data_IF_820791213888
#
_entry.id   IF_820791213888
#
_cell.length_a   1.000
_cell.length_b   1.000
_cell.length_c   1.000
_cell.angle_alpha   90.00
_cell.angle_beta   90.00
_cell.angle_gamma   90.00
#
_symmetry.space_group_name_H-M   'P 1'
#
loop_
_entity.id
_entity.type
_entity.pdbx_description
1 polymer ?
#
# COMPACT_ATOMS: atom_id res chain seq x y z
N UNK A 1 -15.08 -13.63 -23.04
CA UNK A 1 -13.91 -13.00 -22.86
C UNK A 1 -13.59 -13.79 -21.19
N UNK A 2 -12.20 -13.47 -21.05
CA UNK A 2 -11.80 -13.75 -19.61
C UNK A 2 -12.18 -12.59 -18.98
N UNK A 3 -12.86 -12.67 -17.68
CA UNK A 3 -13.09 -12.31 -16.81
C UNK A 3 -11.83 -10.95 -16.06
N UNK A 4 -10.54 -11.34 -16.97
CA UNK A 4 -9.84 -10.68 -16.40
C UNK A 4 -9.18 -9.23 -17.45
N UNK A 5 -9.81 -9.01 -18.16
CA UNK A 5 -9.75 -7.56 -19.58
C UNK A 5 -10.48 -7.07 -19.48
N UNK A 6 -11.40 -6.74 -18.66
CA UNK A 6 -12.43 -5.36 -18.70
C UNK A 6 -11.93 -4.31 -18.46
N UNK A 7 -10.73 -4.19 -17.20
CA UNK A 7 -9.82 -3.11 -17.15
C UNK A 7 -9.49 -2.32 -18.42
N UNK A 8 -9.18 -2.76 -19.18
CA UNK A 8 -8.65 -2.46 -20.77
C UNK A 8 -9.47 -1.61 -21.18
N UNK A 9 -10.83 -2.21 -21.24
CA UNK A 9 -12.12 -2.20 -22.20
C UNK A 9 -12.45 -0.66 -21.47
N UNK A 10 -12.24 -0.74 -20.29
CA UNK A 10 -12.22 0.99 -20.06
C UNK A 10 -10.98 1.96 -20.05
N UNK A 11 -11.21 2.84 -20.83
CA UNK A 11 -10.46 4.13 -21.03
C UNK A 11 -10.22 5.09 -20.01
N UNK A 12 -8.87 5.73 -20.21
CA UNK A 12 -8.28 6.83 -18.69
C UNK A 12 -9.28 7.79 -19.34
N UNK A 13 -9.67 8.44 -18.36
CA UNK A 13 -10.94 9.73 -18.44
C UNK A 13 -10.12 10.32 -18.41
N UNK A 14 -10.76 11.34 -19.33
CA UNK A 14 -10.28 13.21 -19.43
C UNK A 14 -9.92 13.70 -17.64
N UNK A 15 -11.19 13.27 -16.68
CA UNK A 15 -11.76 13.96 -15.77
C UNK A 15 -12.11 12.89 -14.40
N UNK A 16 -11.55 13.02 -13.37
CA UNK A 16 -12.13 12.29 -12.22
C UNK A 16 -13.02 12.92 -11.50
N UNK A 17 -14.11 12.83 -11.01
CA UNK A 17 -15.01 14.27 -9.62
C UNK A 17 -14.86 13.90 -8.96
N UNK A 18 -14.48 15.03 -8.03
CA UNK A 18 -13.65 14.99 -6.52
C UNK A 18 -15.68 15.18 -6.35
N UNK A 19 -15.92 14.46 -4.94
CA UNK A 19 -17.11 14.00 -4.35
C UNK A 19 -17.19 15.04 -2.80
N UNK A 20 -15.65 14.80 -2.52
CA UNK A 20 -15.57 15.25 -0.89
C UNK A 20 -14.39 15.60 -0.94
N UNK A 21 -13.72 16.48 -0.60
CA UNK A 21 -12.63 16.90 0.04
C UNK A 21 -13.34 17.89 1.82
N UNK A 22 -12.03 17.72 2.72
CA UNK A 22 -12.41 18.67 4.19
C UNK A 22 -12.52 19.88 4.00
N UNK A 23 -11.43 20.04 2.80
CA UNK A 23 -11.49 21.50 2.83
C UNK A 23 -12.31 22.26 1.47
N UNK A 24 -12.69 21.23 1.04
CA UNK A 24 -13.45 22.16 -0.24
C UNK A 24 -14.47 20.74 -0.59
N UNK A 25 -15.97 21.11 0.41
CA UNK A 25 -16.84 20.35 0.21
C UNK A 25 -17.67 20.19 -0.89
N UNK A 26 -17.69 21.20 -2.27
CA UNK A 26 -18.26 20.88 -3.19
C UNK A 26 -18.04 19.99 -4.20
N UNK A 27 -18.46 18.78 -5.17
CA UNK A 27 -18.40 18.23 -5.60
C UNK A 27 -18.08 19.08 -7.12
N UNK A 28 -17.16 18.37 -8.06
CA UNK A 28 -16.58 18.88 -9.31
C UNK A 28 -15.95 18.32 -10.01
N UNK A 29 -15.51 17.89 -11.37
CA UNK A 29 -14.70 17.29 -12.12
C UNK A 29 -13.23 17.81 -11.97
N UNK A 30 -12.34 17.30 -11.64
CA UNK A 30 -11.11 17.15 -11.98
C UNK A 30 -10.39 16.70 -13.20
N UNK A 31 -9.38 17.35 -13.89
CA UNK A 31 -8.24 16.99 -14.69
C UNK A 31 -7.71 15.39 -13.78
N UNK A 32 -7.56 14.43 -14.64
CA UNK A 32 -7.25 13.04 -14.17
C UNK A 32 -5.50 13.24 -13.60
N UNK A 33 -4.92 14.28 -14.31
CA UNK A 33 -3.52 14.87 -14.25
C UNK A 33 -3.67 15.30 -12.87
N UNK A 34 -4.62 16.27 -12.41
CA UNK A 34 -5.11 16.50 -11.31
C UNK A 34 -5.14 16.06 -9.89
N UNK A 35 -5.68 14.55 -10.63
CA UNK A 35 -6.34 13.68 -9.27
C UNK A 35 -5.27 13.44 -8.25
N UNK A 36 -5.12 13.55 -7.11
CA UNK A 36 -4.43 13.76 -5.99
C UNK A 36 -3.66 14.57 -5.93
N UNK A 37 -3.08 15.59 -6.95
CA UNK A 37 -2.40 16.68 -6.82
C UNK A 37 -2.67 18.05 -6.66
N UNK A 38 -1.90 18.36 -5.56
CA UNK A 38 -0.46 18.19 -5.07
C UNK A 38 -1.09 16.90 -3.83
N UNK A 39 -0.16 16.05 -3.85
CA UNK A 39 -0.62 14.99 -2.94
C UNK A 39 0.60 15.08 -1.57
N UNK A 40 0.16 15.92 -0.57
CA UNK A 40 1.20 16.22 0.71
C UNK A 40 0.72 15.16 1.63
N UNK A 41 1.52 14.41 1.60
CA UNK A 41 2.00 13.30 2.52
C UNK A 41 2.97 14.15 3.31
N UNK A 42 2.60 14.10 4.31
CA UNK A 42 3.99 14.49 5.67
C UNK A 42 4.83 13.48 5.52
N UNK A 43 6.36 14.35 5.42
CA UNK A 43 7.26 13.87 5.91
C UNK A 43 7.95 13.68 7.27
N UNK A 44 8.51 12.70 8.40
CA UNK A 44 8.75 12.77 9.51
C UNK A 44 10.22 12.68 9.64
N UNK A 45 11.20 13.64 10.07
CA UNK A 45 12.72 13.54 10.14
C UNK A 45 12.81 12.42 11.12
N UNK A 46 12.13 12.01 12.05
CA UNK A 46 12.43 10.81 12.97
C UNK A 46 11.77 9.72 12.90
N UNK A 47 11.60 8.56 13.98
CA UNK A 47 11.26 7.60 13.92
C UNK A 47 9.97 7.67 14.74
N UNK A 48 8.36 7.02 14.04
CA UNK A 48 8.50 6.50 12.95
C UNK A 48 8.60 7.32 11.66
N UNK A 49 8.74 6.58 10.45
CA UNK A 49 8.90 7.78 9.22
C UNK A 49 6.73 7.21 9.20
N UNK A 50 6.37 8.25 8.50
CA UNK A 50 4.91 8.55 8.45
C UNK A 50 4.46 7.57 7.07
N UNK A 51 3.80 6.76 7.93
CA UNK A 51 3.28 5.34 7.16
C UNK A 51 1.77 5.88 6.58
N UNK A 52 1.67 5.18 5.04
CA UNK A 52 0.37 5.57 4.75
C UNK A 52 0.41 4.01 4.33
N UNK A 53 -0.87 3.69 4.05
CA UNK A 53 -1.27 2.54 3.08
C UNK A 53 -2.39 2.58 1.79
N UNK A 54 -2.26 1.90 0.71
CA UNK A 54 -2.77 2.05 -0.23
C UNK A 54 -3.79 0.04 -0.42
N UNK A 55 -4.63 0.54 -0.77
CA UNK A 55 -5.13 -0.99 -0.55
C UNK A 55 -6.66 -0.45 -1.88
N UNK A 56 -6.87 -1.82 -2.35
CA UNK A 56 -7.87 -2.09 -3.75
C UNK A 56 -8.94 -3.19 -3.12
N UNK A 57 -10.19 -3.50 -2.99
CA UNK A 57 -11.48 -4.36 -3.01
C UNK A 57 -12.42 -4.11 -3.82
N UNK A 58 -12.99 -5.46 -3.18
CA UNK A 58 -14.79 -5.52 -4.28
C UNK A 58 -16.00 -4.71 -3.34
N UNK A 59 -16.91 -4.34 -3.91
CA UNK A 59 -17.94 -3.93 -3.11
C UNK A 59 -18.40 -4.74 -1.62
N UNK A 60 -17.94 -5.95 -1.54
CA UNK A 60 -17.74 -7.34 -0.43
C UNK A 60 -16.52 -7.32 0.12
N UNK A 61 -15.89 -6.30 -0.15
CA UNK A 61 -14.20 -6.51 0.82
C UNK A 61 -13.12 -7.37 0.40
N UNK A 62 -13.32 -7.91 -0.74
CA UNK A 62 -12.44 -9.15 -1.54
C UNK A 62 -11.17 -8.70 -2.41
N UNK A 63 -10.25 -8.30 -1.70
CA UNK A 63 -8.71 -7.87 -2.22
C UNK A 63 -7.99 -8.59 -3.00
N UNK A 64 -8.66 -9.55 -3.69
CA UNK A 64 -8.48 -10.41 -4.94
C UNK A 64 -9.36 -10.91 -5.45
N UNK A 65 -9.40 -10.94 -6.75
CA UNK A 65 -10.27 -11.43 -7.69
C UNK A 65 -9.47 -12.92 -8.91
N UNK A 66 -9.85 -13.89 -8.64
CA UNK A 66 -8.93 -15.11 -9.28
C UNK A 66 -7.79 -14.77 -8.81
N UNK A 67 -7.40 -14.32 -7.23
CA UNK A 67 -6.20 -14.63 -6.58
C UNK A 67 -5.06 -13.12 -7.20
N UNK A 68 -5.51 -12.76 -7.53
CA UNK A 68 -4.80 -11.37 -7.90
C UNK A 68 -5.67 -10.03 -7.52
N UNK A 69 -4.88 -9.18 -6.94
CA UNK A 69 -5.21 -7.97 -6.50
C UNK A 69 -5.46 -6.97 -7.96
N UNK A 70 -4.65 -7.18 -9.32
CA UNK A 70 -4.78 -6.57 -10.44
C UNK A 70 -5.76 -6.82 -10.96
N UNK A 71 -6.48 -7.52 -11.01
CA UNK A 71 -8.06 -7.61 -11.67
C UNK A 71 -8.80 -6.92 -10.75
N UNK A 72 -9.29 -6.13 -9.94
CA UNK A 72 -10.19 -5.46 -9.15
C UNK A 72 -9.95 -4.09 -9.54
N UNK A 73 -9.18 -3.17 -9.67
CA UNK A 73 -9.66 -1.46 -10.13
C UNK A 73 -9.52 -0.97 -11.55
N UNK A 74 -9.58 -0.01 -11.78
CA UNK A 74 -9.50 0.23 -13.39
C UNK A 74 -8.09 1.00 -13.44
N UNK A 75 -8.04 1.04 -14.88
CA UNK A 75 -6.60 2.38 -14.76
C UNK A 75 -6.48 3.25 -14.23
N UNK A 76 -7.21 3.98 -13.48
CA UNK A 76 -7.37 5.09 -12.76
C UNK A 76 -7.00 4.13 -11.23
N UNK A 77 -7.21 3.47 -11.33
CA UNK A 77 -6.53 2.78 -9.73
C UNK A 77 -4.99 3.01 -9.53
N UNK A 78 -4.51 2.33 -11.15
CA UNK A 78 -3.16 2.22 -11.36
C UNK A 78 -2.52 4.16 -11.29
N UNK A 79 -3.17 4.52 -12.11
CA UNK A 79 -3.17 6.08 -11.94
C UNK A 79 -2.87 6.67 -10.08
N UNK A 80 -3.77 6.47 -9.54
CA UNK A 80 -3.96 6.83 -7.85
C UNK A 80 -2.94 6.45 -7.33
N UNK A 81 -2.23 4.85 -7.20
CA UNK A 81 -1.27 3.81 -6.92
C UNK A 81 0.26 4.38 -7.13
N UNK A 82 0.20 5.34 -8.63
CA UNK A 82 1.23 5.56 -9.09
C UNK A 82 1.66 7.29 -8.24
N UNK A 83 0.42 7.78 -8.19
CA UNK A 83 0.62 9.34 -7.61
C UNK A 83 0.62 9.09 -5.56
N UNK A 84 0.30 8.04 -5.09
CA UNK A 84 0.33 7.81 -3.63
C UNK A 84 2.13 7.21 -3.56
N UNK A 85 2.29 6.47 -4.80
CA UNK A 85 4.08 5.94 -4.60
C UNK A 85 5.33 7.44 -4.85
N UNK A 86 4.79 8.13 -5.69
CA UNK A 86 5.83 9.23 -5.78
C UNK A 86 5.36 10.28 -5.30
N UNK A 87 4.18 10.37 -4.21
CA UNK A 87 4.56 10.97 -3.19
C UNK A 87 5.40 10.69 -1.75
N UNK A 88 6.01 8.97 -1.92
CA UNK A 88 6.36 8.97 -0.36
C UNK A 88 8.19 8.38 -0.81
N UNK A 89 8.73 8.24 -0.15
CA UNK A 89 10.23 7.37 -0.45
C UNK A 89 10.60 6.17 -0.27
N UNK A 90 9.44 5.31 0.37
CA UNK A 90 9.90 4.09 0.16
C UNK A 90 7.79 2.90 -0.09
N UNK A 91 7.96 1.73 -0.69
CA UNK A 91 6.96 1.23 -0.55
C UNK A 91 6.94 -0.27 -0.21
N UNK A 92 6.37 -0.45 1.56
CA UNK A 92 6.22 -1.83 2.18
C UNK A 92 5.61 -2.90 1.33
N UNK A 93 5.85 -3.91 1.33
CA UNK A 93 5.23 -5.08 1.04
C UNK A 93 5.53 -6.62 2.23
N UNK A 94 4.56 -7.19 2.46
CA UNK A 94 4.64 -8.26 3.04
C UNK A 94 5.21 -9.72 2.07
N UNK A 95 5.57 -10.40 2.71
CA UNK A 95 6.49 -11.65 1.90
C UNK A 95 5.64 -12.32 1.22
N UNK A 96 3.82 -12.70 1.85
CA UNK A 96 3.15 -13.30 1.30
C UNK A 96 2.40 -12.51 -0.37
N UNK A 97 2.76 -11.64 -0.38
CA UNK A 97 2.82 -10.64 -1.61
C UNK A 97 4.04 -10.81 -2.69
N UNK A 98 5.51 -10.98 -2.18
CA UNK A 98 5.55 -11.25 -3.03
C UNK A 98 5.93 -12.57 -3.51
N UNK A 99 5.68 -13.53 -2.69
CA UNK A 99 5.49 -15.26 -2.90
C UNK A 99 4.18 -15.04 -4.24
N UNK A 100 3.46 -14.60 -3.97
CA UNK A 100 2.22 -14.66 -4.74
C UNK A 100 1.87 -14.14 -6.04
N UNK A 101 2.63 -12.23 -6.42
CA UNK A 101 2.40 -11.72 -7.07
C UNK A 101 3.61 -10.91 -7.85
N UNK A 102 3.69 -10.35 -8.59
CA UNK A 102 4.72 -9.43 -9.39
C UNK A 102 5.01 -8.45 -8.67
N UNK A 103 5.79 -8.23 -7.55
CA UNK A 103 6.22 -7.29 -6.53
C UNK A 103 6.72 -6.14 -8.14
N UNK A 104 6.58 -4.62 -7.99
CA UNK A 104 7.24 -3.80 -9.01
C UNK A 104 6.83 -2.42 -8.04
N UNK A 105 7.83 -1.25 -8.06
CA UNK A 105 8.03 -0.43 -7.42
C UNK A 105 8.66 0.70 -8.25
N UNK A 106 8.65 0.21 -9.79
CA UNK A 106 8.94 1.36 -10.81
C UNK A 106 8.14 2.41 -10.84
N UNK A 107 8.26 4.02 -11.19
CA UNK A 107 7.65 5.38 -11.07
C UNK A 107 8.16 5.35 -12.94
N UNK A 108 6.99 5.81 -13.60
CA UNK A 108 6.90 6.87 -14.90
C UNK A 108 8.04 7.57 -14.68
N UNK A 109 8.67 8.17 -15.95
CA UNK A 109 9.80 9.46 -16.61
C UNK A 109 9.42 10.48 -15.64
N UNK A 110 7.96 10.66 -16.40
CA UNK A 110 7.37 12.05 -15.55
C UNK A 110 6.91 12.54 -14.14
N UNK A 111 6.85 11.15 -13.30
CA UNK A 111 7.04 11.22 -12.23
C UNK A 111 8.38 11.04 -11.03
N UNK A 112 9.20 10.57 -11.80
CA UNK A 112 10.83 10.78 -11.62
C UNK A 112 10.87 12.18 -11.31
N UNK A 113 11.23 12.17 -12.80
CA UNK A 113 11.43 13.95 -13.26
C UNK A 113 10.59 15.12 -11.91
N UNK A 114 9.23 14.63 -11.82
CA UNK A 114 9.03 15.88 -10.36
C UNK A 114 9.71 15.42 -9.72
N UNK A 115 10.08 14.17 -8.85
CA UNK A 115 10.46 13.82 -7.81
C UNK A 115 11.86 14.60 -7.96
N UNK A 116 12.72 14.91 -8.49
CA UNK A 116 13.99 15.39 -8.91
C UNK A 116 13.75 16.83 -8.77
N UNK A 117 12.62 17.28 -9.07
CA UNK A 117 12.24 18.56 -9.18
C UNK A 117 12.06 19.25 -7.55
N UNK A 118 11.78 18.49 -6.70
CA UNK A 118 11.40 18.42 -5.51
C UNK A 118 12.34 18.01 -4.42
N UNK A 119 13.38 17.67 -5.01
CA UNK A 119 14.78 17.46 -4.19
C UNK A 119 14.44 16.09 -3.87
N UNK A 120 13.83 15.25 -4.27
CA UNK A 120 13.43 13.60 -3.62
C UNK A 120 14.38 13.03 -4.34
N UNK A 121 14.95 11.69 -3.85
CA UNK A 121 15.40 10.74 -4.73
C UNK A 121 14.46 10.39 -6.18
N UNK A 122 15.36 9.72 -7.12
CA UNK A 122 14.53 9.65 -8.04
C UNK A 122 13.70 8.81 -8.08
N UNK A 123 14.28 6.90 -7.57
CA UNK A 123 14.05 5.94 -7.38
C UNK A 123 13.30 5.72 -5.64
N UNK A 124 12.52 4.89 -5.97
CA UNK A 124 11.87 4.33 -4.59
C UNK A 124 12.62 3.41 -3.78
N UNK A 125 12.50 3.15 -2.78
CA UNK A 125 13.01 1.69 -2.10
C UNK A 125 12.06 0.85 -1.89
N UNK A 126 11.92 -0.17 -2.70
CA UNK A 126 11.08 -1.47 -2.50
C UNK A 126 11.51 -2.20 -1.25
N UNK A 127 10.70 -2.49 0.07
CA UNK A 127 11.35 -3.13 1.12
C UNK A 127 10.17 -4.10 1.59
N UNK A 128 10.73 -5.62 1.19
CA UNK A 128 10.06 -6.60 1.52
C UNK A 128 9.91 -6.85 2.89
N UNK A 129 9.21 -7.13 3.68
CA UNK A 129 8.84 -7.83 5.16
C UNK A 129 8.43 -8.95 5.53
N UNK A 130 9.70 -10.06 5.86
CA UNK A 130 9.34 -11.00 5.95
C UNK A 130 9.82 -12.04 7.00
N UNK A 131 9.39 -13.18 7.42
CA UNK A 131 9.64 -13.79 8.70
C UNK A 131 10.97 -14.50 8.75
N UNK A 132 10.72 -15.26 7.63
CA UNK A 132 12.51 -15.78 7.20
C UNK A 132 12.63 -15.62 5.47
N UNK A 133 13.68 -16.26 5.65
CA UNK A 133 14.34 -16.06 3.79
C UNK A 133 14.06 -17.26 3.26
N UNK A 134 13.42 -18.50 3.88
CA UNK A 134 13.54 -19.97 2.86
C UNK A 134 13.04 -19.80 1.59
N UNK A 135 13.23 -19.31 0.60
CA UNK A 135 12.58 -19.15 -0.34
C UNK A 135 13.36 -20.12 -1.73
N UNK A 136 12.22 -20.26 -2.66
CA UNK A 136 12.39 -21.12 -3.60
C UNK A 136 12.96 -20.43 -5.06
N UNK A 137 13.08 -21.38 -6.13
CA UNK A 137 13.25 -20.77 -7.20
C UNK A 137 12.35 -19.65 -7.40
N UNK A 138 10.98 -20.28 -7.41
CA UNK A 138 9.69 -19.37 -8.27
C UNK A 138 9.56 -17.94 -7.28
N UNK A 139 9.63 -17.82 -5.58
CA UNK A 139 9.75 -16.59 -5.97
C UNK A 139 11.24 -15.79 -5.80
N UNK A 140 12.57 -16.47 -6.65
CA UNK A 140 13.44 -15.91 -7.08
C UNK A 140 13.28 -15.37 -8.17
N UNK A 141 12.35 -15.77 -9.11
CA UNK A 141 12.16 -15.49 -10.79
C UNK A 141 11.21 -14.08 -10.36
N UNK A 142 10.43 -13.96 -9.31
CA UNK A 142 9.64 -12.67 -9.42
C UNK A 142 10.29 -11.50 -9.81
N UNK A 143 9.53 -10.30 -10.39
CA UNK A 143 9.77 -9.08 -10.34
C UNK A 143 11.09 -7.98 -10.04
N UNK A 144 10.60 -8.40 -8.52
CA UNK A 144 10.71 -7.80 -7.88
C UNK A 144 12.93 -7.52 -7.67
N UNK A 145 13.05 -8.89 -7.95
CA UNK A 145 14.68 -9.42 -8.08
C UNK A 145 15.44 -8.63 -9.50
N UNK A 146 14.85 -8.60 -10.21
CA UNK A 146 15.20 -8.42 -12.00
C UNK A 146 14.72 -7.33 -12.18
N UNK A 147 13.74 -6.11 -11.24
CA UNK A 147 13.45 -5.07 -12.15
C UNK A 147 14.77 -3.70 -11.41
N UNK A 148 15.19 -2.83 -12.26
CA UNK A 148 16.16 -2.40 -11.91
C UNK A 148 15.85 -0.61 -11.69
N UNK A 149 14.38 -0.72 -11.86
CA UNK A 149 13.67 1.09 -12.04
C UNK A 149 13.73 1.06 -10.19
N UNK A 150 14.17 0.57 -9.70
CA UNK A 150 13.65 1.03 -7.75
C UNK A 150 14.55 0.31 -6.95
N UNK A 151 15.09 1.08 -5.89
CA UNK A 151 16.28 -0.05 -4.68
C UNK A 151 15.44 -0.84 -4.00
N UNK A 152 16.58 -1.69 -3.70
CA UNK A 152 15.87 -2.76 -3.38
C UNK A 152 16.41 -3.23 -1.46
N UNK A 153 14.92 -3.90 -0.52
CA UNK A 153 15.59 -4.02 0.84
C UNK A 153 14.37 -5.16 1.00
N UNK A 154 15.29 -6.43 2.10
CA UNK A 154 14.72 -7.32 2.59
C UNK A 154 14.75 -7.05 4.37
N UNK A 155 13.97 -6.66 4.92
CA UNK A 155 14.00 -6.69 6.85
C UNK A 155 13.42 -7.92 6.82
N UNK A 156 14.18 -9.13 7.63
CA UNK A 156 13.44 -10.40 8.09
C UNK A 156 14.01 -10.60 9.68
N UNK A 157 13.41 -11.36 10.54
CA UNK A 157 13.25 -11.32 11.73
C UNK A 157 14.37 -12.96 11.60
N UNK A 158 14.16 -13.61 10.90
CA UNK A 158 15.28 -15.10 11.21
C UNK A 158 16.03 -14.67 9.55
N UNK A 159 17.38 -15.11 10.16
CA UNK A 159 18.39 -14.80 8.82
C UNK A 159 19.28 -16.28 8.78
N UNK A 160 19.40 -17.21 8.47
CA UNK A 160 19.62 -17.92 8.22
C UNK A 160 20.99 -17.59 7.01
N UNK A 161 22.46 -17.90 7.63
CA UNK A 161 23.18 -17.31 6.63
C UNK A 161 22.95 -17.79 5.17
N UNK A 162 22.52 -19.03 4.94
CA UNK A 162 22.63 -20.30 3.71
C UNK A 162 21.26 -18.80 2.90
N UNK A 163 20.66 -18.65 2.99
CA UNK A 163 18.94 -18.14 3.02
C UNK A 163 19.31 -16.49 2.53
N UNK A 164 20.47 -15.80 3.70
CA UNK A 164 20.59 -14.18 3.26
C UNK A 164 21.92 -14.51 2.25
N UNK A 165 22.35 -15.40 2.51
CA UNK A 165 23.69 -14.92 1.26
C UNK A 165 22.70 -15.78 -0.31
N UNK A 166 21.49 -16.23 -0.40
CA UNK A 166 20.77 -16.04 -1.35
C UNK A 166 20.51 -15.29 -2.30
N UNK A 167 19.70 -14.41 -0.95
CA UNK A 167 18.70 -13.19 -1.52
C UNK A 167 19.95 -12.13 -2.20
N UNK A 168 21.24 -12.22 -0.99
CA UNK A 168 22.23 -11.08 -1.18
C UNK A 168 23.05 -11.01 -2.40
N UNK A 169 22.70 -12.64 -2.92
CA UNK A 169 23.21 -12.72 -4.57
C UNK A 169 22.61 -12.20 -5.48
N UNK A 170 21.33 -11.86 -5.35
CA UNK A 170 20.50 -11.21 -6.41
C UNK A 170 20.53 -9.64 -6.25
N UNK A 171 21.36 -9.42 -5.99
CA UNK A 171 21.97 -7.55 -5.64
C UNK A 171 20.68 -6.83 -4.15
N UNK A 172 20.43 -7.65 -3.54
CA UNK A 172 19.39 -7.39 -2.71
C UNK A 172 19.79 -7.41 -1.36
N UNK A 173 19.94 -5.80 -0.75
CA UNK A 173 20.34 -5.84 0.75
C UNK A 173 19.68 -6.24 1.91
N UNK A 174 20.23 -7.43 2.72
CA UNK A 174 19.30 -7.79 3.49
C UNK A 174 19.55 -7.24 5.49
N UNK A 175 18.31 -6.99 5.81
CA UNK A 175 18.84 -6.18 7.47
C UNK A 175 18.15 -7.60 8.72
N UNK A 176 18.86 -8.32 8.66
CA UNK A 176 18.25 -8.94 10.15
C UNK A 176 17.49 -7.60 11.29
N UNK A 177 16.29 -7.41 11.54
CA UNK A 177 15.82 -6.47 12.88
C UNK A 177 15.35 -7.74 13.86
N UNK A 178 15.04 -7.03 15.03
CA UNK A 178 14.20 -7.57 16.08
C UNK A 178 12.97 -8.13 15.46
N UNK A 179 12.72 -9.20 16.21
CA UNK A 179 11.90 -10.31 16.10
C UNK A 179 11.09 -10.31 17.17
N UNK A 180 9.52 -10.81 17.11
CA UNK A 180 8.70 -12.07 17.97
C UNK A 180 8.89 -13.26 17.77
N UNK A 181 8.53 -14.09 18.62
CA UNK A 181 8.86 -15.43 18.78
C UNK A 181 8.44 -16.34 17.81
N UNK A 182 7.65 -15.94 16.43
CA UNK A 182 7.00 -16.58 15.15
C UNK A 182 8.29 -15.69 14.03
N UNK A 183 9.42 -15.24 14.49
CA UNK A 183 10.28 -14.64 13.32
C UNK A 183 9.31 -13.82 12.48
N UNK A 184 8.18 -12.99 13.08
CA UNK A 184 8.11 -11.72 12.09
C UNK A 184 8.98 -10.67 12.70
N UNK A 185 9.14 -9.70 12.12
CA UNK A 185 10.12 -8.37 12.45
C UNK A 185 8.79 -7.64 13.34
N UNK A 186 9.77 -7.17 14.52
CA UNK A 186 8.84 -6.15 15.30
C UNK A 186 8.18 -4.67 14.14
N UNK A 187 7.48 -4.19 13.98
CA UNK A 187 7.23 -3.15 13.34
C UNK A 187 8.11 -2.27 14.26
N UNK A 188 8.19 -1.55 15.23
CA UNK A 188 9.55 -0.72 15.48
C UNK A 188 10.47 -0.93 15.11
N UNK A 189 11.00 -1.83 14.38
CA UNK A 189 12.21 -1.87 14.55
C UNK A 189 12.35 -2.08 12.93
N UNK A 190 11.28 -2.10 12.76
CA UNK A 190 11.15 -2.02 10.76
C UNK A 190 10.90 -0.50 10.78
N UNK A 191 10.61 -0.24 11.20
CA UNK A 191 10.57 1.98 11.02
C UNK A 191 11.60 2.19 11.64
N UNK A 192 12.32 1.69 12.41
CA UNK A 192 14.00 2.14 12.93
C UNK A 192 14.85 2.12 11.80
N UNK A 193 14.63 1.00 11.07
CA UNK A 193 15.30 0.65 9.81
C UNK A 193 15.15 1.30 8.71
N UNK A 194 13.97 1.60 8.52
CA UNK A 194 13.65 2.94 7.22
C UNK A 194 14.39 3.85 8.05
N UNK A 195 13.78 4.33 8.90
CA UNK A 195 14.28 5.79 9.44
C UNK A 195 16.54 6.24 9.37
N UNK A 196 16.44 4.81 9.82
CA UNK A 196 18.37 5.37 9.92
C UNK A 196 18.20 5.15 7.86
N UNK A 197 17.60 4.88 7.35
CA UNK A 197 18.37 5.08 5.55
C UNK A 197 17.32 6.13 5.27
N UNK A 198 16.88 7.36 6.12
CA UNK A 198 16.70 8.60 5.75
C UNK A 198 15.17 8.39 4.80
N UNK A 199 15.18 7.44 5.08
CA UNK A 199 12.88 7.04 4.69
C UNK A 199 11.98 7.96 5.67
N UNK A 200 11.50 8.74 5.13
CA UNK A 200 10.60 9.96 6.15
C UNK A 200 9.27 9.68 6.02
N UNK A 201 8.65 9.07 4.48
CA UNK A 201 7.23 8.37 4.41
C UNK A 201 7.26 7.58 3.65
N UNK A 202 6.29 6.28 3.94
CA UNK A 202 6.65 5.12 3.26
C UNK A 202 5.05 4.73 3.19
N UNK A 203 4.63 4.09 1.81
CA UNK A 203 3.29 3.58 1.72
C UNK A 203 3.50 1.97 1.95
N UNK A 204 2.28 1.35 2.44
CA UNK A 204 1.88 0.16 2.70
C UNK A 204 1.48 -0.57 1.59
N UNK A 205 1.58 -1.46 0.52
CA UNK A 205 0.92 -2.03 -0.44
C UNK A 205 0.32 -3.29 -0.41
N UNK A 206 0.48 -3.81 0.96
CA UNK A 206 0.08 -4.99 1.24
C UNK A 206 0.76 -6.04 2.03
N UNK A 207 0.93 -7.03 2.55
CA UNK A 207 -0.10 -8.21 2.40
C UNK A 207 -1.34 -7.94 3.50
N UNK A 208 -1.92 -8.92 3.48
CA UNK A 208 -3.21 -8.49 4.53
C UNK A 208 -2.85 -9.45 6.02
N UNK A 209 -1.64 -10.02 5.87
CA UNK A 209 -1.69 -10.12 6.97
C UNK A 209 -0.20 -8.87 7.50
N UNK A 210 0.51 -8.61 6.87
CA UNK A 210 1.14 -6.89 7.45
C UNK A 210 0.89 -5.81 7.56
N UNK A 211 -0.42 -5.64 6.82
CA UNK A 211 -1.32 -4.61 7.06
C UNK A 211 -1.51 -4.38 8.63
N UNK A 212 -2.29 -5.41 9.16
CA UNK A 212 -2.78 -5.10 10.67
C UNK A 212 -1.81 -4.97 11.66
N UNK A 213 -0.44 -5.25 11.45
CA UNK A 213 0.55 -4.86 12.17
C UNK A 213 1.03 -3.78 12.48
N UNK A 214 0.73 -3.26 11.08
CA UNK A 214 0.99 -1.72 11.44
C UNK A 214 -0.06 -0.76 11.92
N UNK A 215 -1.22 -0.94 11.73
CA UNK A 215 -2.42 -0.77 12.86
C UNK A 215 -2.13 -1.52 14.33
N UNK A 216 -1.91 -2.20 14.26
CA UNK A 216 -1.75 -2.90 16.23
C UNK A 216 -0.22 -2.37 16.57
N UNK A 217 0.51 -1.72 15.84
CA UNK A 217 1.51 -0.63 16.14
C UNK A 217 1.36 0.61 16.04
N UNK A 218 0.13 0.84 15.89
CA UNK A 218 -0.18 2.38 15.74
C UNK A 218 0.57 3.88 15.11
N UNK A 219 1.06 2.96 13.97
CA UNK A 219 2.28 3.28 13.30
C UNK A 219 1.68 4.04 11.67
N UNK A 220 0.60 3.51 11.85
CA UNK A 220 -0.40 4.35 10.48
C UNK A 220 -0.87 5.31 10.26
N UNK A 221 -0.35 6.31 9.52
CA UNK A 221 -1.43 7.50 9.68
C UNK A 221 -2.55 7.75 8.62
N UNK A 222 -2.70 7.32 7.36
CA UNK A 222 -3.60 7.49 6.49
C UNK A 222 -3.84 6.21 5.89
N UNK A 223 -5.21 5.82 5.23
CA UNK A 223 -5.14 4.46 4.28
C UNK A 223 -6.08 5.51 3.32
N UNK A 224 -5.71 4.71 2.17
CA UNK A 224 -6.09 4.77 0.90
C UNK A 224 -6.70 3.75 0.28
N UNK A 225 -7.97 3.78 0.28
CA UNK A 225 -8.40 2.77 -0.06
C UNK A 225 -10.00 3.25 -1.73
N UNK A 226 -9.55 2.38 -2.74
CA UNK A 226 -10.02 2.06 -3.60
C UNK A 226 -11.00 0.64 -3.48
N UNK A 227 -12.43 1.02 -4.06
CA UNK A 227 -13.58 0.38 -3.81
C UNK A 227 -13.70 0.33 -5.44
N UNK A 228 -13.84 -1.24 -6.21
CA UNK A 228 -14.28 -1.44 -7.65
C UNK A 228 -15.71 -1.80 -7.59
N UNK A 229 -16.71 -1.47 -8.56
CA UNK A 229 -18.42 -1.88 -8.65
C UNK A 229 -18.16 -3.78 -8.88
N UNK A 230 -16.91 -4.28 -8.74
CA UNK A 230 -17.24 -6.04 -8.49
C UNK A 230 -17.73 -6.12 -6.91
N UNK A 231 -18.52 -7.46 -7.27
CA UNK A 231 -18.98 -8.35 -6.54
C UNK A 231 -18.78 -9.53 -6.57
N UNK A 232 -18.02 -9.88 -5.86
CA UNK A 232 -17.53 -11.61 -6.06
C UNK A 232 -18.10 -12.47 -4.34
N UNK A 233 -17.53 -13.52 -4.25
CA UNK A 233 -17.52 -14.45 -3.52
C UNK A 233 -17.13 -15.70 -3.31
N UNK A 234 -15.59 -15.58 -3.86
CA UNK A 234 -14.97 -15.86 -3.12
C UNK A 234 -14.34 -16.56 -1.78
N UNK A 235 -14.79 -17.46 -1.10
CA UNK A 235 -14.89 -17.74 0.23
C UNK A 235 -13.48 -17.81 1.05
N UNK A 236 -12.86 -17.76 0.05
CA UNK A 236 -11.09 -17.80 0.60
C UNK A 236 -10.66 -16.34 0.32
N UNK A 237 -10.68 -15.72 -0.47
CA UNK A 237 -10.19 -14.37 -1.11
C UNK A 237 -10.23 -13.20 0.61
N UNK A 238 -8.63 -13.09 0.57
CA UNK A 238 -8.53 -12.17 1.62
C UNK A 238 -9.31 -11.07 1.71
N UNK A 239 -9.55 -10.11 2.67
CA UNK A 239 -9.92 -9.03 3.02
C UNK A 239 -8.58 -7.96 3.15
N UNK A 240 -9.21 -6.52 2.65
CA UNK A 240 -7.25 -5.59 2.93
C UNK A 240 -6.94 -6.09 4.36
N UNK A 241 -7.69 -5.94 5.26
CA UNK A 241 -7.36 -6.40 6.55
C UNK A 241 -7.73 -8.03 7.01
N UNK A 242 -6.74 -8.56 7.56
CA UNK A 242 -7.26 -9.70 7.64
C UNK A 242 -7.07 -10.78 9.05
N UNK A 243 -6.90 -9.13 10.28
CA UNK A 243 -6.76 -9.70 11.59
C UNK A 243 -7.13 -8.57 12.37
N UNK A 244 -7.22 -8.45 13.68
CA UNK A 244 -7.56 -7.31 14.40
C UNK A 244 -6.60 -6.03 14.21
N UNK A 245 -7.34 -5.13 13.62
CA UNK A 245 -6.63 -4.07 13.39
C UNK A 245 -5.76 -3.39 14.73
N UNK A 246 -6.73 -3.35 15.53
CA UNK A 246 -6.12 -3.12 16.82
C UNK A 246 -5.34 -4.23 17.79
N UNK A 247 -4.64 -4.65 18.27
CA UNK A 247 -3.69 -5.03 18.84
C UNK A 247 -4.74 -6.40 19.67
N UNK A 248 -5.70 -5.07 20.59
CA UNK A 248 -6.97 -5.64 21.26
C UNK A 248 -8.06 -5.84 20.69
N UNK A 249 -8.34 -5.94 19.76
CA UNK A 249 -9.39 -6.30 18.94
C UNK A 249 -10.65 -5.06 18.74
N UNK A 250 -10.18 -3.98 19.17
CA UNK A 250 -10.90 -2.89 19.37
C UNK A 250 -11.05 -2.22 17.56
N UNK A 251 -12.16 -1.49 17.20
CA UNK A 251 -12.44 -1.00 16.00
C UNK A 251 -11.07 0.24 16.07
N UNK A 252 -10.90 0.42 14.40
CA UNK A 252 -10.01 1.70 14.03
C UNK A 252 -10.66 2.19 13.42
N UNK A 253 -10.64 3.80 14.13
CA UNK A 253 -11.52 4.83 13.30
C UNK A 253 -10.46 5.68 12.02
N UNK A 254 -11.41 5.57 11.02
CA UNK A 254 -11.09 6.52 10.21
C UNK A 254 -12.00 7.44 9.94
N UNK A 255 -11.26 9.06 9.56
CA UNK A 255 -11.56 10.05 9.06
C UNK A 255 -11.66 10.80 7.57
N UNK A 256 -12.24 10.32 7.41
CA UNK A 256 -12.14 10.85 5.84
C UNK A 256 -11.30 12.47 5.51
N UNK A 257 -10.74 12.08 4.64
CA UNK A 257 -9.94 13.44 3.87
C UNK A 257 -10.77 13.38 2.49
N UNK A 258 -10.98 12.60 1.46
CA UNK A 258 -11.31 12.85 0.60
C UNK A 258 -11.99 11.90 0.00
N UNK A 259 -13.05 12.25 -1.03
CA UNK A 259 -13.73 11.00 -1.82
C UNK A 259 -13.95 11.56 -3.33
N UNK A 260 -12.90 10.56 -4.48
CA UNK A 260 -12.85 10.85 -5.64
C UNK A 260 -13.77 9.14 -6.56
N UNK A 261 -14.49 9.95 -7.43
CA UNK A 261 -15.12 8.95 -8.49
C UNK A 261 -14.51 8.86 -9.62
N UNK A 262 -14.34 7.91 -10.39
CA UNK A 262 -14.35 7.64 -11.62
C UNK A 262 -15.47 6.89 -11.79
N UNK A 263 -17.05 7.15 -12.56
CA UNK A 263 -18.11 6.88 -13.20
C UNK A 263 -17.26 6.89 -14.68
N UNK A 264 -18.16 5.80 -15.39
CA UNK A 264 -17.93 5.01 -16.68
C UNK A 264 -19.28 4.12 -16.93
N UNK A 265 -19.29 4.30 -18.18
CA UNK A 265 -20.42 3.23 -18.86
C UNK A 265 -19.40 1.90 -19.38
N UNK A 266 -19.65 0.55 -18.63
CA UNK A 266 -19.74 -0.63 -18.95
C UNK A 266 -19.94 -0.82 -20.81
N UNK A 267 -18.45 -1.33 -21.94
CA UNK A 267 -19.23 -0.99 -23.01
C UNK A 267 -19.62 -2.48 -23.70
N UNK A 268 -19.94 -3.59 -22.59
CA UNK A 268 -20.38 -4.26 -23.11
C UNK A 268 -22.00 -4.59 -22.66
N UNK A 269 -22.29 -3.73 -21.66
CA UNK A 269 -23.71 -3.93 -20.97
C UNK A 269 -24.23 -2.56 -21.01
N UNK A 270 -23.50 -1.50 -21.09
CA UNK A 270 -23.93 -0.34 -21.37
C UNK A 270 -24.27 0.48 -19.63
N UNK A 271 -24.28 -0.15 -18.64
CA UNK A 271 -24.14 0.14 -17.36
C UNK A 271 -23.36 1.16 -16.99
N UNK A 272 -23.79 1.93 -15.85
CA UNK A 272 -23.15 3.27 -15.40
C UNK A 272 -22.19 2.70 -14.04
N UNK A 273 -21.19 2.23 -14.15
CA UNK A 273 -20.32 2.00 -12.81
C UNK A 273 -19.28 2.78 -12.49
N UNK A 274 -19.31 2.77 -11.53
CA UNK A 274 -18.67 3.79 -10.25
C UNK A 274 -17.41 2.85 -9.31
N UNK A 275 -16.02 3.42 -9.81
CA UNK A 275 -15.18 3.38 -8.67
C UNK A 275 -15.22 4.62 -7.92
N UNK A 276 -14.60 4.19 -6.54
CA UNK A 276 -14.19 4.98 -5.61
C UNK A 276 -13.18 4.90 -5.25
N UNK A 277 -12.20 6.64 -4.96
CA UNK A 277 -11.15 6.07 -4.19
C UNK A 277 -10.99 7.34 -3.30
N UNK A 278 -10.75 7.06 -1.91
CA UNK A 278 -11.04 7.30 -0.80
C UNK A 278 -9.97 7.41 0.02
N UNK A 279 -9.59 8.70 0.92
CA UNK A 279 -8.34 8.78 1.63
C UNK A 279 -8.37 9.66 2.69
N UNK A 280 -8.52 8.47 4.08
CA UNK A 280 -8.58 8.47 5.25
C UNK A 280 -7.77 8.92 6.21
N UNK A 281 -7.48 9.81 7.11
CA UNK A 281 -6.78 9.65 7.79
C UNK A 281 -7.28 8.31 9.42
N UNK A 282 -6.33 7.69 9.53
CA UNK A 282 -6.06 6.65 11.25
C UNK A 282 -6.32 7.35 11.87
N UNK A 283 -7.23 7.47 13.00
CA UNK A 283 -7.63 7.94 14.40
C UNK A 283 -7.19 6.56 15.35
N UNK A 284 -6.27 6.94 16.27
CA UNK A 284 -6.32 5.71 17.45
C UNK A 284 -6.99 6.45 18.64
N UNK A 285 -7.64 6.17 19.42
CA UNK A 285 -7.73 6.42 20.57
C UNK A 285 -6.67 6.67 21.95
N UNK A 286 -6.28 7.47 22.46
CA UNK A 286 -5.42 7.08 22.98
C UNK A 286 -6.32 6.04 24.61
N UNK A 287 -5.13 5.10 24.59
CA UNK A 287 -5.68 4.47 25.90
C UNK A 287 -6.27 4.80 27.26
N UNK A 288 -7.78 5.04 27.40
CA UNK A 288 -7.67 5.43 28.59
C UNK A 288 -7.03 4.73 29.90
N UNK A 289 -6.19 4.72 29.68
CA UNK A 289 -5.38 4.52 31.04
C UNK A 289 -4.97 5.51 32.47
N UNK A 290 -6.04 4.64 33.35
CA UNK A 290 -5.38 5.30 34.65
C UNK A 290 -5.84 6.83 35.50
N UNK A 291 -7.06 7.20 35.35
CA UNK A 291 -7.57 7.99 36.46
C UNK A 291 -7.36 7.39 37.95
N UNK A 292 -6.59 6.71 38.42
CA UNK A 292 -6.61 6.23 39.82
C UNK A 292 -5.63 7.33 40.57
N UNK A 293 -6.57 8.04 41.69
CA UNK A 293 -5.77 8.56 42.53
C UNK A 293 -5.21 9.84 43.02
N UNK A 294 -6.38 10.84 42.97
CA UNK A 294 -6.41 11.88 44.16
C UNK A 294 -7.25 12.14 44.77
N UNK A 295 -7.87 11.49 45.76
CA UNK A 295 -8.19 12.46 46.70
C UNK A 295 -8.71 11.28 48.11
#
# INVERSE_FOLDING_TARGET
MSRSDWKRTVPLPATVRLVWHEAEPCPRDIPLDAFYRPLDIPASDGTPPYMVANMVMTQNGEATVEGKATTIGTRVDGAALTRVRSAVDAVLIGVGTLIHDDVTAGLPDAEVERRIAQGRAPRLLAVVVASSLHWDAGVFARRFFGDSGFDKLVLTGIADPADTRAVERRGVEVVRVPAGPTGRPQIGAVMSALAARGVRSAVCEGGPRFLPSLFAARVLREYFLTTSPLLTGEAQAPRPVMAAAAGDGSPVLLSRVSRHEHQFQDPGTGARLVESFERFRVIYREDSGARTGAR
#
